data_IF_688952362574
#
_entry.id   IF_688952362574
#
_cell.length_a   1.000
_cell.length_b   1.000
_cell.length_c   1.000
_cell.angle_alpha   90.00
_cell.angle_beta   90.00
_cell.angle_gamma   90.00
#
_symmetry.space_group_name_H-M   'P 1'
#
loop_
_entity.id
_entity.type
_entity.pdbx_description
1 polymer ?
#
# COMPACT_ATOMS: atom_id res chain seq x y z
N UNK A 1 7.46 -31.37 70.46
CA UNK A 1 7.93 -32.33 69.49
C UNK A 1 7.26 -32.30 67.76
N UNK A 2 8.21 -32.29 66.84
CA UNK A 2 7.50 -32.67 65.30
C UNK A 2 6.51 -31.69 64.80
N UNK A 3 6.89 -30.61 63.68
CA UNK A 3 7.07 -30.79 62.26
C UNK A 3 5.79 -31.65 62.05
N UNK A 4 5.75 -31.22 60.71
CA UNK A 4 5.60 -31.06 59.10
C UNK A 4 4.96 -29.93 58.38
N UNK A 5 5.85 -29.70 57.52
CA UNK A 5 4.98 -28.49 56.21
C UNK A 5 4.11 -28.90 55.46
N UNK A 6 2.64 -28.11 55.14
CA UNK A 6 1.96 -28.06 53.81
C UNK A 6 3.28 -27.91 52.87
N UNK A 7 3.19 -29.35 52.12
CA UNK A 7 3.71 -29.23 50.81
C UNK A 7 2.64 -28.85 49.71
N UNK A 8 2.83 -27.90 48.74
CA UNK A 8 2.00 -27.68 47.58
C UNK A 8 2.32 -29.17 46.34
N UNK A 9 1.31 -29.82 46.43
CA UNK A 9 1.72 -30.83 45.33
C UNK A 9 0.87 -30.02 43.96
N UNK A 10 2.14 -30.08 42.96
CA UNK A 10 1.95 -30.10 41.77
C UNK A 10 1.16 -31.47 41.17
N UNK A 11 0.21 -31.82 41.05
CA UNK A 11 -0.08 -32.43 39.56
C UNK A 11 -0.26 -32.51 38.29
N UNK A 12 1.28 -32.48 37.91
CA UNK A 12 1.58 -32.75 36.34
C UNK A 12 0.65 -33.79 35.89
N UNK A 13 -0.78 -33.80 35.22
CA UNK A 13 -1.51 -34.43 34.57
C UNK A 13 -0.85 -34.81 33.17
N UNK A 14 0.08 -35.86 33.21
CA UNK A 14 0.79 -36.13 31.67
C UNK A 14 -0.71 -37.32 31.22
N UNK A 15 -1.57 -36.45 30.41
CA UNK A 15 -2.21 -37.89 29.83
C UNK A 15 -1.62 -37.97 28.49
N UNK A 16 -1.16 -39.32 28.74
CA UNK A 16 -0.87 -40.10 27.76
C UNK A 16 -2.07 -40.52 26.52
N UNK A 17 -1.80 -39.28 25.64
CA UNK A 17 -3.03 -40.19 24.88
C UNK A 17 -2.39 -41.33 23.91
N UNK A 18 -3.33 -42.40 23.66
CA UNK A 18 -3.18 -43.57 23.04
C UNK A 18 -3.63 -42.90 21.78
N UNK A 19 -2.01 -43.41 20.82
CA UNK A 19 -2.00 -43.72 19.46
C UNK A 19 -3.23 -43.95 18.54
N UNK A 20 -4.29 -43.49 18.27
CA UNK A 20 -5.14 -44.06 16.83
C UNK A 20 -4.46 -42.88 16.01
N UNK A 21 -4.06 -43.81 14.94
CA UNK A 21 -3.62 -42.91 13.39
C UNK A 21 -4.57 -42.40 12.94
N UNK A 22 -4.73 -41.25 13.95
CA UNK A 22 -5.72 -39.82 13.35
C UNK A 22 -5.37 -38.64 12.24
N UNK A 23 -5.46 -38.44 11.62
CA UNK A 23 -4.67 -37.13 10.93
C UNK A 23 -4.09 -36.12 12.21
N UNK A 24 -2.86 -36.18 11.92
CA UNK A 24 -2.08 -34.93 12.52
C UNK A 24 -2.62 -33.72 12.84
N UNK A 25 -2.76 -33.23 14.50
CA UNK A 25 -3.50 -31.55 14.64
C UNK A 25 -2.70 -30.76 14.07
N UNK A 26 -3.29 -30.32 12.89
CA UNK A 26 -2.32 -29.09 12.25
C UNK A 26 -3.09 -28.23 12.64
N UNK A 27 -3.68 -27.61 13.22
CA UNK A 27 -4.31 -26.29 13.83
C UNK A 27 -3.57 -25.36 14.76
N UNK A 28 -2.04 -25.55 14.78
CA UNK A 28 -1.38 -24.89 15.25
C UNK A 28 0.62 -25.06 14.37
N UNK A 29 1.14 -24.56 14.43
CA UNK A 29 2.21 -24.53 13.90
C UNK A 29 2.98 -25.40 14.91
N UNK A 30 3.01 -25.27 16.13
CA UNK A 30 3.95 -25.22 17.11
C UNK A 30 3.79 -24.46 18.01
N UNK A 31 5.05 -24.19 18.66
CA UNK A 31 5.03 -23.06 19.87
C UNK A 31 6.72 -22.46 19.25
N UNK A 32 6.63 -20.77 19.81
CA UNK A 32 7.64 -20.34 20.16
C UNK A 32 7.66 -19.91 21.30
N UNK A 33 9.19 -20.26 21.58
CA UNK A 33 9.08 -20.08 23.72
C UNK A 33 7.49 -20.65 23.95
N UNK A 34 7.19 -20.41 25.06
CA UNK A 34 6.26 -21.33 25.70
C UNK A 34 4.61 -20.66 24.74
N UNK A 35 4.40 -20.03 23.90
CA UNK A 35 3.72 -19.64 23.57
C UNK A 35 3.52 -19.89 21.92
N UNK A 36 1.90 -21.19 22.26
CA UNK A 36 1.34 -21.92 20.75
C UNK A 36 0.76 -20.78 19.62
N UNK A 37 0.87 -20.99 18.68
CA UNK A 37 1.50 -20.43 17.57
C UNK A 37 0.27 -20.99 16.59
N UNK A 38 -1.28 -20.18 16.57
CA UNK A 38 -2.18 -20.67 15.76
C UNK A 38 -1.79 -20.58 14.54
N UNK A 39 -2.26 -22.19 13.51
CA UNK A 39 -2.12 -21.78 12.14
C UNK A 39 -2.04 -20.93 11.08
N UNK A 40 -3.35 -20.26 11.24
CA UNK A 40 -4.34 -18.54 10.53
C UNK A 40 -3.19 -17.61 10.74
N UNK A 41 -2.26 -17.91 11.89
CA UNK A 41 -1.64 -16.58 12.09
C UNK A 41 0.09 -16.53 11.04
N UNK A 42 0.31 -17.92 11.24
CA UNK A 42 1.33 -18.24 10.57
C UNK A 42 0.82 -18.03 8.59
N UNK A 43 -0.05 -18.89 8.00
CA UNK A 43 -0.63 -18.24 6.69
C UNK A 43 -0.75 -17.18 6.73
N UNK A 44 -0.78 -16.04 7.51
CA UNK A 44 -1.40 -15.11 7.33
C UNK A 44 -0.08 -13.90 7.02
N UNK A 45 0.82 -14.54 7.88
CA UNK A 45 1.96 -14.01 7.51
C UNK A 45 3.19 -14.86 6.22
N UNK A 46 2.56 -15.75 5.75
CA UNK A 46 3.24 -16.49 4.47
C UNK A 46 2.49 -15.99 3.38
N UNK A 47 1.23 -15.48 3.41
CA UNK A 47 0.76 -14.61 2.17
C UNK A 47 1.89 -13.12 1.86
N UNK A 48 1.91 -12.83 3.32
CA UNK A 48 2.63 -11.17 2.69
C UNK A 48 4.87 -11.98 1.80
N UNK A 49 4.64 -13.09 3.13
CA UNK A 49 6.18 -13.22 2.09
C UNK A 49 6.19 -13.95 1.25
N UNK A 50 4.84 -15.07 0.63
CA UNK A 50 4.96 -14.93 -0.88
C UNK A 50 4.73 -13.73 -1.64
N UNK A 51 3.96 -12.38 -1.56
CA UNK A 51 4.05 -11.49 -2.29
C UNK A 51 5.47 -10.67 -2.15
N UNK A 52 6.59 -10.83 -1.22
CA UNK A 52 7.28 -10.17 -0.97
C UNK A 52 8.26 -11.01 -1.74
N UNK A 53 7.72 -12.39 -1.90
CA UNK A 53 8.86 -12.97 -2.96
C UNK A 53 8.57 -13.14 -4.41
N UNK A 54 7.40 -12.82 -4.97
CA UNK A 54 7.04 -12.53 -5.94
C UNK A 54 7.31 -11.24 -6.47
N UNK A 55 7.41 -10.24 -5.91
CA UNK A 55 8.37 -9.00 -6.03
C UNK A 55 9.62 -8.73 -5.93
N UNK A 56 10.57 -9.56 -5.67
CA UNK A 56 11.48 -10.06 -6.44
C UNK A 56 11.47 -10.87 -7.14
N UNK A 57 10.99 -11.65 -7.45
CA UNK A 57 11.42 -12.52 -8.51
C UNK A 57 10.33 -11.51 -10.05
N UNK A 58 9.79 -10.46 -10.04
CA UNK A 58 9.32 -9.70 -10.81
C UNK A 58 10.46 -8.45 -10.99
N UNK A 59 10.97 -7.91 -9.98
CA UNK A 59 12.08 -7.41 -10.36
C UNK A 59 13.33 -7.85 -11.18
N UNK A 60 13.72 -8.98 -10.81
CA UNK A 60 14.66 -9.72 -11.05
C UNK A 60 14.36 -10.05 -12.77
N UNK A 61 13.09 -10.13 -12.95
CA UNK A 61 12.52 -10.48 -14.68
C UNK A 61 12.86 -9.13 -15.34
N UNK A 62 12.46 -7.97 -14.85
CA UNK A 62 12.41 -6.48 -15.14
C UNK A 62 13.85 -6.27 -14.92
N UNK A 63 14.29 -6.31 -14.71
CA UNK A 63 16.03 -6.44 -14.83
C UNK A 63 16.72 -6.71 -16.09
N UNK A 64 16.34 -8.22 -16.45
CA UNK A 64 16.67 -8.57 -17.01
C UNK A 64 15.83 -8.16 -18.65
N UNK A 65 15.14 -7.20 -18.68
CA UNK A 65 14.28 -6.80 -19.83
C UNK A 65 13.07 -7.65 -20.24
N UNK A 66 12.41 -8.55 -19.43
CA UNK A 66 11.48 -9.39 -19.49
C UNK A 66 10.27 -8.99 -18.45
N UNK A 67 9.16 -10.10 -18.52
CA UNK A 67 8.26 -9.41 -17.55
C UNK A 67 7.29 -11.52 -17.50
N UNK A 68 6.41 -11.49 -16.43
CA UNK A 68 6.20 -13.08 -15.88
C UNK A 68 5.62 -14.01 -16.95
N UNK A 69 4.58 -12.57 -17.97
CA UNK A 69 4.13 -13.25 -18.89
C UNK A 69 4.53 -13.46 -20.30
N UNK A 70 5.84 -13.21 -20.00
CA UNK A 70 6.36 -13.57 -21.57
C UNK A 70 7.08 -14.90 -21.63
N UNK A 71 7.36 -15.83 -19.86
CA UNK A 71 7.81 -16.76 -19.49
C UNK A 71 7.30 -18.27 -19.65
N UNK A 72 7.88 -18.65 -20.84
CA UNK A 72 6.80 -20.05 -21.32
C UNK A 72 7.01 -21.03 -19.97
N UNK A 73 5.69 -21.12 -19.75
CA UNK A 73 5.48 -22.16 -18.34
C UNK A 73 5.75 -21.62 -16.83
N UNK A 74 6.14 -20.22 -17.08
CA UNK A 74 6.41 -19.68 -15.93
C UNK A 74 5.66 -20.00 -14.30
N UNK A 75 6.75 -20.25 -13.44
CA UNK A 75 6.48 -20.21 -12.20
C UNK A 75 7.09 -19.68 -11.06
N UNK A 76 6.56 -19.14 -10.26
CA UNK A 76 7.45 -18.00 -9.16
C UNK A 76 8.50 -19.62 -8.71
N UNK A 77 7.99 -20.25 -8.01
CA UNK A 77 9.11 -21.57 -7.66
C UNK A 77 10.04 -22.17 -8.75
N UNK A 78 10.17 -21.46 -9.84
CA UNK A 78 11.29 -22.43 -10.52
C UNK A 78 12.61 -20.99 -9.89
N UNK A 79 12.61 -19.80 -9.50
CA UNK A 79 13.35 -19.00 -8.80
C UNK A 79 13.81 -19.14 -7.68
N UNK A 80 15.28 -18.33 -7.79
CA UNK A 80 15.77 -18.17 -6.30
C UNK A 80 15.59 -16.70 -5.84
N UNK A 81 15.10 -16.66 -4.29
CA UNK A 81 15.52 -15.21 -3.60
C UNK A 81 16.07 -14.69 -2.70
N UNK A 82 16.86 -14.26 -2.72
CA UNK A 82 18.13 -14.60 -1.63
C UNK A 82 19.11 -14.90 -1.29
N UNK A 83 19.25 -15.96 -2.59
CA UNK A 83 20.59 -17.24 -2.49
C UNK A 83 19.47 -18.53 -2.07
N UNK A 84 18.60 -17.98 -1.86
CA UNK A 84 17.46 -19.32 -0.99
C UNK A 84 16.45 -19.88 -2.69
N UNK A 85 16.23 -21.39 -2.35
CA UNK A 85 14.87 -21.45 -3.03
C UNK A 85 13.87 -20.58 -2.92
N UNK A 86 12.60 -20.01 -3.60
CA UNK A 86 11.54 -19.82 -3.84
C UNK A 86 11.20 -20.16 -2.18
N UNK A 87 10.33 -21.55 -2.60
CA UNK A 87 10.05 -21.99 -1.34
C UNK A 87 10.85 -21.89 0.15
N UNK A 88 11.89 -22.13 0.10
CA UNK A 88 12.70 -21.74 1.79
C UNK A 88 12.94 -20.60 2.16
N UNK A 89 13.12 -19.49 0.65
CA UNK A 89 12.69 -18.04 1.30
C UNK A 89 11.50 -17.83 2.10
N UNK A 90 10.42 -18.55 1.39
CA UNK A 90 9.20 -18.12 1.96
C UNK A 90 8.89 -18.57 3.48
N UNK A 91 9.16 -19.95 3.38
CA UNK A 91 9.35 -20.45 4.83
C UNK A 91 10.22 -19.78 6.21
N UNK A 92 11.11 -19.60 5.31
CA UNK A 92 12.35 -19.00 6.37
C UNK A 92 11.62 -17.72 6.72
N UNK A 93 11.43 -16.76 5.74
CA UNK A 93 10.91 -15.08 5.99
C UNK A 93 9.39 -15.41 7.20
N UNK A 94 8.52 -16.23 6.46
CA UNK A 94 7.46 -16.46 7.74
C UNK A 94 7.70 -16.98 8.96
N UNK A 95 8.59 -17.62 9.15
CA UNK A 95 9.03 -18.19 10.54
C UNK A 95 9.58 -16.87 10.97
N UNK A 96 10.15 -15.78 10.68
CA UNK A 96 10.71 -14.86 10.69
C UNK A 96 9.70 -13.91 11.53
N UNK A 97 8.94 -13.75 10.01
CA UNK A 97 7.32 -12.70 10.89
C UNK A 97 6.97 -13.04 11.97
N UNK A 98 6.56 -14.57 11.72
CA UNK A 98 6.13 -15.04 13.69
C UNK A 98 6.68 -15.03 14.53
N UNK A 99 8.13 -14.79 14.73
CA UNK A 99 8.92 -14.56 15.76
C UNK A 99 8.62 -13.14 16.15
N UNK A 100 9.30 -12.27 14.91
CA UNK A 100 8.53 -10.57 15.25
C UNK A 100 7.00 -10.75 15.98
N UNK A 101 5.79 -11.24 15.32
CA UNK A 101 5.05 -11.19 16.14
C UNK A 101 4.80 -11.50 17.61
N UNK A 102 5.64 -12.57 18.45
CA UNK A 102 5.82 -12.97 19.56
C UNK A 102 6.80 -11.76 20.61
N UNK A 103 7.79 -11.87 19.93
CA UNK A 103 8.47 -10.43 19.56
C UNK A 103 8.05 -9.23 20.26
N UNK A 104 7.59 -8.74 19.51
CA UNK A 104 6.53 -7.77 19.83
C UNK A 104 5.39 -7.97 20.77
N UNK A 105 4.61 -8.75 21.17
CA UNK A 105 3.98 -8.62 22.26
C UNK A 105 4.58 -8.81 23.70
N UNK A 106 6.26 -9.46 23.57
CA UNK A 106 7.13 -9.29 24.79
C UNK A 106 7.65 -8.12 25.24
N UNK A 107 7.74 -7.45 24.08
CA UNK A 107 8.07 -6.18 24.16
C UNK A 107 7.26 -4.99 24.91
N UNK A 108 6.14 -5.05 23.76
CA UNK A 108 5.00 -4.42 24.55
C UNK A 108 4.67 -4.48 26.25
N UNK A 109 4.78 -5.52 26.75
CA UNK A 109 4.70 -6.41 28.10
C UNK A 109 6.03 -5.65 28.98
N UNK A 110 7.33 -5.80 28.73
CA UNK A 110 8.41 -5.19 29.09
C UNK A 110 8.32 -3.92 28.63
N UNK A 111 7.93 -3.03 28.03
CA UNK A 111 7.42 -1.71 28.33
C UNK A 111 6.47 -1.47 28.99
N UNK A 112 5.90 -2.27 29.34
CA UNK A 112 4.72 -2.26 30.52
C UNK A 112 3.78 -1.26 29.67
N UNK A 113 3.48 -1.13 28.45
CA UNK A 113 2.23 -0.48 27.36
C UNK A 113 0.99 -1.41 27.69
N UNK A 114 0.23 -0.73 27.11
CA UNK A 114 -1.48 -1.12 27.21
C UNK A 114 -1.89 -0.50 25.98
N UNK A 115 -2.73 -1.17 25.88
CA UNK A 115 -3.89 -0.69 24.12
C UNK A 115 -4.98 -0.42 25.08
N UNK A 116 -5.63 0.87 24.80
CA UNK A 116 -6.88 0.90 25.65
C UNK A 116 -8.00 0.47 24.99
N UNK A 117 -9.14 0.43 25.68
CA UNK A 117 -10.46 -0.21 25.51
C UNK A 117 -11.16 0.49 24.17
N UNK A 118 -11.03 1.68 23.40
CA UNK A 118 -11.30 2.16 22.55
C UNK A 118 -10.27 1.61 21.04
N UNK A 119 -8.70 1.80 21.82
CA UNK A 119 -8.16 0.94 20.20
C UNK A 119 -7.95 -0.29 19.96
N UNK A 120 -8.78 -1.15 21.52
CA UNK A 120 -9.30 -2.57 20.64
C UNK A 120 -10.68 -2.43 19.75
N UNK A 121 -11.49 -1.98 20.40
CA UNK A 121 -12.63 -1.56 19.60
C UNK A 121 -12.50 -1.07 18.33
N UNK A 122 -11.69 -0.20 17.95
CA UNK A 122 -11.15 0.16 16.81
C UNK A 122 -11.37 -0.73 15.97
N UNK A 123 -9.91 -1.41 16.56
CA UNK A 123 -9.31 -2.94 15.80
C UNK A 123 -10.55 -3.74 15.28
N UNK A 124 -10.77 -4.41 16.25
CA UNK A 124 -12.46 -5.21 15.81
C UNK A 124 -13.56 -4.85 14.98
N UNK A 125 -13.33 -3.06 14.86
CA UNK A 125 -14.61 -2.83 14.27
C UNK A 125 -13.84 -2.42 12.97
N UNK A 126 -12.59 -2.24 12.44
CA UNK A 126 -11.87 -2.27 11.65
C UNK A 126 -11.46 -3.57 10.80
N UNK A 127 -11.65 -4.77 11.51
CA UNK A 127 -11.26 -6.22 11.06
C UNK A 127 -12.53 -6.70 10.82
N UNK A 128 -13.75 -5.97 11.39
CA UNK A 128 -15.22 -6.70 10.85
C UNK A 128 -15.55 -5.97 9.41
N UNK A 129 -14.86 -4.68 9.52
CA UNK A 129 -15.40 -3.96 8.16
C UNK A 129 -14.64 -5.14 7.02
N UNK A 130 -13.50 -5.13 7.23
CA UNK A 130 -12.76 -5.63 6.45
C UNK A 130 -13.11 -6.85 6.22
N UNK A 131 -13.69 -7.75 6.74
CA UNK A 131 -13.97 -9.09 6.99
C UNK A 131 -15.61 -9.26 6.00
N UNK A 132 -16.39 -8.63 6.34
CA UNK A 132 -17.52 -8.42 5.86
C UNK A 132 -17.50 -7.64 4.45
N UNK A 133 -15.97 -7.10 3.97
CA UNK A 133 -16.40 -6.61 2.38
C UNK A 133 -16.26 -7.70 1.83
N UNK A 134 -16.88 -6.71 0.38
CA UNK A 134 -17.06 -7.76 -0.76
C UNK A 134 -15.73 -7.54 -1.82
N UNK A 135 -14.92 -8.33 -2.21
CA UNK A 135 -13.60 -8.36 -3.03
C UNK A 135 -14.29 -8.57 -4.41
N UNK A 136 -13.67 -7.01 -5.12
CA UNK A 136 -14.33 -6.76 -5.96
C UNK A 136 -12.80 -6.58 -7.25
N UNK A 137 -12.90 -6.49 -8.63
CA UNK A 137 -12.01 -6.43 -9.53
C UNK A 137 -12.32 -5.68 -10.54
N UNK A 138 -11.63 -4.55 -10.87
CA UNK A 138 -12.49 -4.04 -12.24
C UNK A 138 -13.52 -3.46 -11.96
N UNK A 139 -14.06 -3.39 -10.71
CA UNK A 139 -15.68 -2.74 -10.58
C UNK A 139 -16.51 -4.29 -10.67
N UNK A 140 -15.96 -5.59 -10.84
CA UNK A 140 -16.89 -6.43 -10.90
C UNK A 140 -17.05 -7.08 -9.53
N UNK A 141 -17.70 -7.57 -9.12
CA UNK A 141 -18.24 -8.22 -8.17
C UNK A 141 -17.43 -9.64 -7.86
N UNK A 142 -16.63 -10.11 -7.03
CA UNK A 142 -16.43 -11.99 -7.13
C UNK A 142 -17.61 -12.58 -6.60
N UNK A 143 -18.36 -12.09 -5.83
CA UNK A 143 -19.38 -12.62 -5.16
C UNK A 143 -19.15 -13.24 -3.49
N UNK A 144 -17.74 -12.81 -3.15
CA UNK A 144 -16.48 -13.37 -2.18
C UNK A 144 -16.30 -12.23 -1.00
N UNK A 145 -16.32 -12.66 0.40
CA UNK A 145 -15.67 -11.68 0.58
C UNK A 145 -14.92 -11.95 1.74
N UNK A 146 -13.63 -11.09 1.72
CA UNK A 146 -12.33 -11.22 2.51
C UNK A 146 -12.30 -12.38 3.32
N UNK A 147 -13.29 -12.12 3.97
CA UNK A 147 -13.39 -13.08 5.47
C UNK A 147 -13.81 -14.92 4.70
N UNK A 148 -14.71 -14.61 3.74
CA UNK A 148 -14.56 -16.05 2.78
C UNK A 148 -13.54 -16.42 2.54
N UNK A 149 -12.55 -15.69 1.71
CA UNK A 149 -11.39 -16.14 1.11
C UNK A 149 -10.44 -16.57 2.50
N UNK A 150 -10.39 -15.72 3.00
CA UNK A 150 -9.09 -16.21 4.20
C UNK A 150 -9.72 -17.64 4.95
N UNK A 151 -11.17 -17.76 4.72
CA UNK A 151 -11.38 -19.04 5.93
C UNK A 151 -10.82 -20.03 4.58
N UNK A 152 -11.07 -20.46 3.69
CA UNK A 152 -11.00 -20.73 2.49
C UNK A 152 -9.48 -21.05 2.68
N UNK A 153 -8.74 -20.31 2.86
CA UNK A 153 -7.41 -20.24 3.24
C UNK A 153 -6.63 -21.07 4.11
N UNK A 154 -7.92 -21.26 5.60
CA UNK A 154 -7.69 -21.38 6.53
C UNK A 154 -7.46 -20.42 7.80
N UNK A 155 -7.16 -19.48 7.05
CA UNK A 155 -7.12 -17.99 8.65
C UNK A 155 -8.42 -17.79 9.09
N UNK A 156 -8.88 -18.33 9.92
CA UNK A 156 -9.66 -17.62 11.21
C UNK A 156 -9.77 -16.00 11.51
N UNK A 157 -11.32 -15.31 11.81
CA UNK A 157 -11.34 -14.57 11.87
C UNK A 157 -10.64 -13.98 13.14
N UNK A 158 -10.44 -14.63 14.30
CA UNK A 158 -9.81 -14.85 15.18
C UNK A 158 -8.32 -14.82 15.22
N UNK A 159 -7.76 -15.68 14.07
CA UNK A 159 -6.58 -15.64 13.79
C UNK A 159 -5.76 -13.53 13.08
N UNK A 160 -6.68 -13.38 12.22
CA UNK A 160 -6.94 -12.22 11.51
C UNK A 160 -6.69 -11.26 12.77
N UNK A 161 -8.05 -11.05 13.85
CA UNK A 161 -7.49 -9.98 14.52
C UNK A 161 -6.61 -9.98 15.74
N UNK A 162 -6.49 -11.51 15.86
CA UNK A 162 -4.78 -11.56 16.68
C UNK A 162 -3.88 -10.69 16.23
N UNK A 163 -3.53 -10.58 14.80
CA UNK A 163 -2.36 -10.17 13.98
C UNK A 163 -2.68 -8.68 13.91
N UNK A 164 -3.98 -7.99 13.78
CA UNK A 164 -4.24 -6.61 14.06
C UNK A 164 -4.04 -6.40 15.28
N UNK A 165 -4.40 -6.58 16.28
CA UNK A 165 -3.84 -6.23 17.58
C UNK A 165 -2.55 -6.50 17.66
N UNK A 166 -1.76 -7.20 17.53
CA UNK A 166 -0.30 -7.01 17.49
C UNK A 166 0.39 -6.01 16.53
N UNK A 167 -0.46 -5.78 15.35
CA UNK A 167 -0.14 -4.44 14.44
C UNK A 167 0.18 -3.32 15.51
N UNK A 168 -1.40 -3.37 16.26
CA UNK A 168 -1.38 -2.19 17.33
C UNK A 168 -0.55 -1.93 18.60
N UNK A 169 -0.34 -3.28 18.60
CA UNK A 169 1.05 -2.91 19.92
C UNK A 169 2.47 -3.00 18.91
N UNK A 170 2.74 -3.04 17.92
CA UNK A 170 3.67 -2.91 17.17
C UNK A 170 3.89 -1.14 16.84
N UNK A 171 2.70 -0.65 16.49
CA UNK A 171 3.03 0.96 16.52
C UNK A 171 3.26 1.61 18.09
N UNK A 172 2.61 1.35 19.20
CA UNK A 172 2.83 1.51 20.35
C UNK A 172 4.27 1.55 20.88
N UNK A 173 5.19 0.18 20.52
CA UNK A 173 6.25 -0.20 20.84
C UNK A 173 7.30 0.51 19.87
N UNK A 174 6.76 0.53 18.60
CA UNK A 174 7.80 1.79 18.10
C UNK A 174 8.12 2.97 18.37
N UNK A 175 6.57 3.95 18.84
CA UNK A 175 6.32 5.10 19.57
C UNK A 175 7.58 5.10 20.70
N UNK A 176 7.14 4.10 21.53
CA UNK A 176 7.88 3.94 22.89
C UNK A 176 9.94 3.75 22.26
N UNK A 177 9.62 3.16 21.15
CA UNK A 177 11.64 3.50 20.73
C UNK A 177 12.10 5.00 20.51
N UNK A 178 11.32 5.27 19.09
CA UNK A 178 11.75 6.58 17.90
C UNK A 178 11.08 7.63 18.10
N UNK A 179 9.60 7.93 18.76
CA UNK A 179 9.01 9.16 18.84
C UNK A 179 9.62 9.97 20.18
N UNK A 180 9.38 11.54 20.22
CA UNK A 180 10.02 11.92 21.30
C UNK A 180 10.02 11.30 22.40
N UNK A 181 11.23 11.14 23.30
CA UNK A 181 11.20 11.14 24.74
C UNK A 181 11.20 9.48 24.76
N UNK A 182 11.53 8.73 24.00
CA UNK A 182 11.19 7.22 23.20
C UNK A 182 12.85 6.72 24.01
N UNK A 183 13.04 5.46 23.97
CA UNK A 183 14.02 4.90 24.57
C UNK A 183 15.79 5.40 23.37
N UNK A 184 15.55 5.31 22.28
CA UNK A 184 15.92 5.83 21.05
C UNK A 184 15.58 6.83 19.65
N UNK A 185 15.05 7.41 21.17
CA UNK A 185 14.27 8.93 20.12
C UNK A 185 15.10 8.99 19.53
N UNK A 186 14.39 9.59 18.02
CA UNK A 186 14.86 10.45 16.77
C UNK A 186 15.05 11.79 17.35
N UNK A 187 15.99 12.80 16.77
CA UNK A 187 16.01 13.92 16.62
C UNK A 187 15.15 14.03 15.96
N UNK A 188 14.16 15.30 16.59
CA UNK A 188 13.17 15.98 15.32
C UNK A 188 13.62 16.72 14.37
N UNK A 189 15.39 17.41 15.16
CA UNK A 189 16.12 17.82 13.80
C UNK A 189 16.13 17.17 12.35
N UNK A 190 16.64 15.58 12.69
CA UNK A 190 16.97 14.72 12.05
C UNK A 190 16.25 14.60 11.42
N UNK A 191 14.54 14.34 11.56
CA UNK A 191 13.41 13.74 11.19
C UNK A 191 13.21 15.26 10.09
N UNK A 192 12.84 16.74 10.62
CA UNK A 192 13.01 17.71 9.60
C UNK A 192 14.09 17.75 8.65
N UNK A 193 15.21 17.42 8.71
CA UNK A 193 15.80 17.44 7.56
C UNK A 193 15.67 15.94 6.84
N UNK A 194 15.12 14.82 7.52
CA UNK A 194 15.28 13.92 6.23
C UNK A 194 13.85 14.38 5.54
N UNK A 195 13.17 14.88 6.12
CA UNK A 195 11.69 15.56 5.23
C UNK A 195 12.14 16.45 4.24
N UNK A 196 12.99 17.71 4.84
CA UNK A 196 13.13 18.14 3.81
C UNK A 196 13.96 17.91 2.72
N UNK A 197 14.95 17.11 2.89
CA UNK A 197 15.60 17.06 1.91
C UNK A 197 15.58 15.55 1.01
N UNK A 198 14.09 14.87 1.41
CA UNK A 198 13.92 14.10 0.66
C UNK A 198 12.21 13.93 0.25
N UNK A 199 11.33 15.32 0.01
CA UNK A 199 10.32 15.56 0.00
C UNK A 199 10.16 16.78 -1.21
N UNK A 200 9.36 16.97 -1.26
CA UNK A 200 8.96 18.30 -2.83
C UNK A 200 7.64 18.97 -2.05
N UNK A 201 7.49 20.23 -2.12
CA UNK A 201 6.40 20.70 -2.50
C UNK A 201 6.18 21.09 -3.65
N UNK A 202 4.95 20.96 -4.50
CA UNK A 202 5.12 21.14 -6.24
C UNK A 202 3.32 21.44 -6.51
N UNK A 203 3.47 22.77 -6.95
CA UNK A 203 2.07 22.62 -7.93
C UNK A 203 2.15 22.18 -9.53
N UNK A 204 0.94 21.30 -9.58
CA UNK A 204 1.00 20.43 -10.76
C UNK A 204 -0.21 20.49 -11.89
N UNK A 205 -0.38 21.09 -13.20
CA UNK A 205 -1.70 21.14 -13.94
C UNK A 205 -0.83 19.94 -14.85
N UNK A 206 -1.86 19.36 -15.30
CA UNK A 206 -1.79 18.13 -15.94
C UNK A 206 -2.55 18.69 -17.30
N UNK A 207 -2.27 19.07 -18.57
CA UNK A 207 -2.70 19.49 -19.82
C UNK A 207 -2.66 18.26 -20.99
N UNK A 208 -3.84 17.96 -20.99
CA UNK A 208 -4.15 16.76 -21.86
C UNK A 208 -3.90 17.20 -23.29
N UNK A 209 -3.37 15.55 -24.13
CA UNK A 209 -2.92 15.60 -25.27
C UNK A 209 -4.49 15.04 -26.02
N UNK A 210 -5.66 15.10 -25.46
CA UNK A 210 -6.60 14.82 -26.01
C UNK A 210 -7.32 15.89 -26.75
N UNK A 211 -7.92 15.56 -28.12
CA UNK A 211 -9.02 16.59 -28.44
C UNK A 211 -10.02 16.71 -27.63
N UNK A 212 -11.14 17.90 -27.37
CA UNK A 212 -12.54 17.55 -26.90
C UNK A 212 -13.41 16.51 -27.33
N UNK A 213 -13.63 15.85 -28.21
CA UNK A 213 -13.86 14.19 -28.79
C UNK A 213 -13.25 13.30 -28.59
N UNK A 214 -12.33 13.31 -27.62
CA UNK A 214 -11.28 12.35 -27.02
C UNK A 214 -10.35 11.52 -27.69
N UNK A 215 -9.85 12.13 -28.66
CA UNK A 215 -9.08 11.68 -29.92
C UNK A 215 -7.77 12.01 -29.36
N UNK A 216 -6.57 11.57 -29.62
CA UNK A 216 -5.00 11.78 -29.50
C UNK A 216 -4.84 12.70 -30.07
N UNK A 217 -4.01 13.93 -29.95
CA UNK A 217 -3.44 14.76 -30.67
C UNK A 217 -2.00 14.37 -30.78
N UNK A 218 -2.12 14.39 -32.33
CA UNK A 218 -0.73 13.58 -32.93
C UNK A 218 0.19 14.47 -33.39
N UNK A 219 -0.56 15.81 -33.81
CA UNK A 219 -0.01 16.70 -35.06
C UNK A 219 1.42 17.61 -33.94
N UNK A 220 1.92 17.59 -35.16
CA UNK A 220 3.02 19.06 -34.37
C UNK A 220 2.65 19.94 -33.71
N UNK A 221 1.75 20.21 -34.86
CA UNK A 221 1.37 22.14 -34.21
C UNK A 221 0.33 22.10 -32.93
N UNK A 222 -0.33 20.42 -32.92
CA UNK A 222 -1.41 20.61 -31.88
C UNK A 222 -0.60 20.06 -30.27
N UNK A 223 0.60 19.64 -31.01
CA UNK A 223 1.14 19.03 -29.35
C UNK A 223 1.97 20.78 -29.48
N UNK A 224 2.88 21.29 -29.93
CA UNK A 224 3.50 22.55 -29.87
C UNK A 224 2.31 23.60 -29.11
N UNK A 225 0.76 23.50 -29.57
CA UNK A 225 0.08 24.73 -28.96
C UNK A 225 -0.37 23.68 -27.00
N UNK A 226 -0.84 22.75 -27.36
CA UNK A 226 -0.80 21.96 -25.62
C UNK A 226 0.98 22.36 -24.76
N UNK A 227 1.63 22.39 -25.68
CA UNK A 227 3.45 22.67 -24.93
C UNK A 227 3.26 24.04 -24.76
N UNK A 228 2.97 25.26 -25.78
CA UNK A 228 2.85 26.73 -25.08
C UNK A 228 1.85 27.02 -24.14
N UNK A 229 0.44 25.75 -23.94
CA UNK A 229 -0.39 26.75 -23.05
C UNK A 229 -0.20 25.69 -21.70
N UNK A 230 0.64 24.61 -21.75
CA UNK A 230 1.16 24.37 -20.59
C UNK A 230 2.17 25.32 -19.75
N UNK A 231 3.63 25.62 -20.61
CA UNK A 231 4.75 27.00 -19.90
C UNK A 231 3.77 28.15 -19.77
N UNK A 232 2.62 28.78 -20.73
CA UNK A 232 1.41 29.28 -19.81
C UNK A 232 1.38 29.45 -18.50
N UNK A 233 1.09 28.26 -18.13
CA UNK A 233 0.14 27.99 -16.79
C UNK A 233 1.75 28.08 -15.49
N UNK A 234 2.55 27.59 -16.34
CA UNK A 234 4.15 27.99 -15.64
C UNK A 234 4.83 29.15 -15.16
N UNK A 235 3.80 30.02 -16.36
CA UNK A 235 4.54 31.48 -16.30
C UNK A 235 3.45 32.12 -15.22
N UNK A 236 2.14 31.58 -15.24
CA UNK A 236 1.50 32.35 -14.35
C UNK A 236 1.68 32.35 -12.71
N UNK A 237 1.87 31.34 -12.97
CA UNK A 237 1.76 30.44 -11.34
C UNK A 237 3.28 31.33 -10.38
N UNK A 238 4.22 31.28 -11.53
CA UNK A 238 5.52 31.92 -11.17
C UNK A 238 5.62 33.47 -11.25
N UNK A 239 4.37 34.01 -11.34
CA UNK A 239 4.24 35.16 -11.47
C UNK A 239 3.31 35.45 -9.87
N UNK A 240 2.89 34.25 -9.36
CA UNK A 240 2.04 34.34 -8.25
C UNK A 240 0.62 34.74 -8.24
N UNK A 241 -0.08 34.29 -9.57
CA UNK A 241 -1.50 34.16 -9.72
C UNK A 241 -1.58 32.38 -8.68
N UNK A 242 -2.93 32.13 -8.47
CA UNK A 242 -3.36 32.00 -7.80
C UNK A 242 -3.38 30.24 -8.64
N UNK A 243 -3.79 29.24 -7.86
CA UNK A 243 -3.17 27.85 -8.58
C UNK A 243 -4.56 27.42 -9.00
N UNK A 244 -5.94 27.95 -8.05
CA UNK A 244 -7.27 27.23 -8.43
C UNK A 244 -7.70 28.31 -9.16
N UNK A 245 -7.51 29.46 -9.24
CA UNK A 245 -7.84 30.61 -10.61
C UNK A 245 -7.40 29.83 -11.92
N UNK A 246 -5.75 29.48 -12.23
CA UNK A 246 -5.59 28.93 -13.18
C UNK A 246 -5.75 27.58 -13.59
N UNK A 247 -6.79 26.75 -12.67
CA UNK A 247 -7.12 25.28 -12.58
C UNK A 247 -8.24 25.15 -13.09
N UNK A 248 -9.11 25.79 -12.66
CA UNK A 248 -10.38 26.55 -13.06
C UNK A 248 -10.40 26.98 -14.57
N UNK A 249 -9.93 28.01 -14.98
CA UNK A 249 -9.58 28.01 -16.02
C UNK A 249 -9.80 27.08 -17.32
N UNK A 250 -8.03 26.48 -17.08
CA UNK A 250 -8.29 24.83 -17.61
C UNK A 250 -9.36 23.87 -17.65
N UNK A 251 -10.20 23.73 -16.48
CA UNK A 251 -10.99 22.87 -16.87
C UNK A 251 -12.38 23.52 -17.55
N UNK A 252 -12.43 25.07 -16.84
CA UNK A 252 -13.54 25.50 -18.41
C UNK A 252 -13.31 25.91 -19.87
N UNK A 253 -12.18 25.76 -19.98
CA UNK A 253 -11.25 25.10 -21.37
C UNK A 253 -11.70 23.99 -21.79
N UNK A 254 -11.35 22.53 -21.29
CA UNK A 254 -11.78 21.48 -21.61
C UNK A 254 -13.00 20.84 -21.76
N UNK A 255 -13.87 21.57 -20.99
CA UNK A 255 -15.28 21.46 -20.58
C UNK A 255 -15.61 21.79 -22.02
N UNK A 256 -15.28 23.37 -22.11
CA UNK A 256 -15.82 24.09 -23.65
C UNK A 256 -15.20 22.89 -25.07
N UNK A 257 -14.21 22.66 -25.07
CA UNK A 257 -13.61 21.46 -26.24
C UNK A 257 -14.52 20.59 -26.17
N UNK A 258 -14.77 19.69 -25.54
CA UNK A 258 -16.12 19.00 -25.19
C UNK A 258 -17.02 19.28 -25.85
N UNK A 259 -17.47 20.18 -25.64
CA UNK A 259 -18.65 20.64 -25.59
C UNK A 259 -19.06 20.97 -27.48
N UNK A 260 -18.02 21.87 -27.73
CA UNK A 260 -18.04 22.38 -28.77
C UNK A 260 -17.41 20.97 -29.90
N UNK A 261 -16.77 20.11 -29.67
CA UNK A 261 -16.82 18.96 -30.45
C UNK A 261 -17.90 17.99 -30.54
N UNK A 262 -18.99 18.25 -29.11
CA UNK A 262 -20.33 17.24 -29.42
C UNK A 262 -21.42 18.06 -30.44
N UNK A 263 -21.07 19.46 -30.68
CA UNK A 263 -21.94 20.25 -31.15
C UNK A 263 -21.58 20.43 -32.84
N UNK A 264 -20.22 19.93 -33.16
CA UNK A 264 -19.68 19.50 -35.07
C UNK A 264 -19.99 18.69 -35.12
N UNK A 265 -20.05 17.41 -34.13
CA UNK A 265 -20.60 15.67 -34.45
C UNK A 265 -21.29 15.97 -35.05
N UNK A 266 -22.87 16.66 -33.84
CA UNK A 266 -23.87 16.83 -34.60
C UNK A 266 -24.64 17.87 -35.68
N UNK A 267 -23.96 18.33 -36.53
CA UNK A 267 -23.96 19.09 -37.27
C UNK A 267 -24.03 18.47 -38.80
N UNK A 268 -22.89 17.90 -38.79
CA UNK A 268 -22.17 16.76 -39.80
C UNK A 268 -23.36 16.06 -40.36
N UNK A 269 -24.55 14.95 -38.85
CA UNK A 269 -25.36 14.62 -39.34
C UNK A 269 -26.87 15.07 -40.22
N UNK A 270 -26.77 16.36 -40.06
CA UNK A 270 -27.82 16.44 -40.56
C UNK A 270 -27.88 17.34 -42.55
N UNK A 271 -26.53 16.67 -43.21
CA UNK A 271 -26.27 17.08 -44.23
C UNK A 271 -26.47 15.63 -45.68
N UNK A 272 -27.07 14.41 -44.93
CA UNK A 272 -27.01 13.52 -45.50
C UNK A 272 -28.54 12.28 -45.11
N UNK A 273 -29.27 12.48 -45.02
CA UNK A 273 -30.96 12.08 -44.98
C UNK A 273 -31.80 12.67 -45.03
N UNK A 274 -32.38 12.57 -45.86
CA UNK A 274 -33.72 13.25 -46.32
C UNK A 274 -34.24 11.98 -46.85
N UNK A 275 -34.49 10.18 -46.38
CA UNK A 275 -35.71 9.50 -46.54
C UNK A 275 -35.84 8.69 -45.14
N UNK A 276 -36.90 8.50 -44.93
CA UNK A 276 -38.02 7.63 -44.42
C UNK A 276 -37.29 6.71 -42.93
N UNK A 277 -38.36 6.66 -41.56
CA UNK A 277 -38.28 6.13 -41.22
C UNK A 277 -38.15 5.48 -39.43
N UNK A 278 -39.02 5.60 -38.95
CA UNK A 278 -39.70 5.52 -37.61
C UNK A 278 -38.75 4.29 -37.21
N UNK A 279 -38.01 4.94 -35.75
CA UNK A 279 -38.31 3.68 -34.39
C UNK A 279 -37.38 3.99 -33.54
N UNK A 280 -38.47 4.73 -32.30
CA UNK A 280 -37.50 5.04 -31.41
C UNK A 280 -37.01 3.80 -30.58
N UNK A 281 -35.51 3.99 -30.17
CA UNK A 281 -35.48 3.16 -28.56
C UNK A 281 -34.24 4.14 -27.77
N UNK A 282 -34.73 4.29 -26.45
CA UNK A 282 -34.01 5.01 -25.69
C UNK A 282 -32.82 4.35 -25.34
N UNK A 283 -31.48 4.56 -25.09
CA UNK A 283 -30.40 4.56 -24.10
C UNK A 283 -29.36 5.10 -23.67
N UNK A 284 -30.15 5.77 -22.43
CA UNK A 284 -29.31 6.82 -22.03
C UNK A 284 -27.80 5.56 -21.52
N UNK A 285 -26.66 5.53 -22.08
CA UNK A 285 -25.63 5.30 -21.62
C UNK A 285 -24.54 6.21 -20.64
N UNK A 286 -24.82 6.65 -19.74
CA UNK A 286 -23.64 7.19 -19.22
C UNK A 286 -22.28 6.39 -19.17
N UNK A 287 -20.79 7.21 -19.38
CA UNK A 287 -19.85 6.72 -19.63
C UNK A 287 -19.27 7.59 -19.07
N UNK A 288 -18.81 7.78 -17.64
CA UNK A 288 -18.21 8.71 -16.98
C UNK A 288 -16.71 7.72 -17.21
N UNK A 289 -15.63 8.14 -18.11
CA UNK A 289 -14.23 7.26 -18.00
C UNK A 289 -13.66 8.49 -17.03
N UNK A 290 -13.45 8.06 -15.68
CA UNK A 290 -12.65 8.64 -15.02
C UNK A 290 -11.72 7.93 -14.52
N UNK A 291 -10.56 7.99 -14.88
CA UNK A 291 -8.98 7.47 -14.64
C UNK A 291 -8.04 8.19 -14.16
N UNK A 292 -8.63 8.77 -13.26
CA UNK A 292 -7.07 9.47 -12.26
C UNK A 292 -7.15 8.75 -10.74
N UNK A 293 -6.95 7.65 -11.07
CA UNK A 293 -6.81 6.95 -9.37
C UNK A 293 -5.24 7.15 -8.88
N UNK A 294 -5.35 8.35 -8.05
CA UNK A 294 -4.45 9.06 -7.60
C UNK A 294 -4.06 8.25 -6.21
N UNK A 295 -2.90 7.62 -6.01
CA UNK A 295 -2.34 6.83 -4.35
C UNK A 295 -2.29 7.68 -3.58
N UNK A 296 -3.22 7.47 -2.52
CA UNK A 296 -3.63 8.46 -1.39
C UNK A 296 -4.15 7.42 -0.50
N UNK A 297 -3.57 7.03 0.73
CA UNK A 297 -4.31 5.88 1.32
C UNK A 297 -5.09 7.10 3.04
N UNK A 298 -6.10 6.41 3.38
CA UNK A 298 -7.52 6.63 4.13
C UNK A 298 -7.49 7.73 4.59
N UNK A 299 -8.44 8.07 4.14
CA UNK A 299 -10.11 8.79 4.96
C UNK A 299 -9.67 9.83 5.64
N UNK A 300 -10.36 10.97 5.68
CA UNK A 300 -11.19 11.96 6.36
C UNK A 300 -12.39 12.69 5.40
N UNK A 301 -13.06 13.81 5.92
CA UNK A 301 -14.13 14.14 5.39
C UNK A 301 -14.28 15.39 4.11
N UNK A 302 -14.77 15.68 2.71
CA UNK A 302 -14.72 16.59 2.15
C UNK A 302 -13.08 17.43 2.90
N UNK A 303 -12.08 17.10 1.90
CA UNK A 303 -11.14 18.64 2.53
C UNK A 303 -11.30 19.44 0.89
N UNK A 304 -10.56 20.75 1.54
CA UNK A 304 -10.50 22.01 0.26
C UNK A 304 -9.31 21.40 -0.56
N UNK A 305 -9.53 21.34 -1.93
CA UNK A 305 -8.49 20.60 -2.42
C UNK A 305 -6.80 21.31 -1.94
N UNK A 306 -6.31 20.99 -1.34
CA UNK A 306 -4.58 21.76 -1.41
C UNK A 306 -4.70 21.61 -2.53
N UNK A 307 -4.17 22.50 -2.96
CA UNK A 307 -3.69 22.60 -4.72
C UNK A 307 -1.79 22.09 -5.02
N UNK A 308 -1.54 21.71 -3.95
CA UNK A 308 -0.07 21.28 -3.63
C UNK A 308 -0.34 20.07 -3.54
N UNK A 309 1.02 19.27 -4.21
CA UNK A 309 1.01 17.81 -4.42
C UNK A 309 2.58 17.55 -3.41
N UNK A 310 2.48 16.84 -2.44
CA UNK A 310 3.45 16.33 -1.54
C UNK A 310 4.56 15.27 -2.77
N UNK A 311 5.24 15.30 -3.28
CA UNK A 311 6.34 14.19 -3.58
C UNK A 311 7.46 14.01 -2.80
N UNK A 312 7.70 12.27 -3.17
CA UNK A 312 8.61 12.19 -2.68
C UNK A 312 10.14 11.85 -3.70
N UNK A 313 11.21 11.92 -3.46
CA UNK A 313 12.20 11.69 -4.61
C UNK A 313 12.35 10.24 -4.61
N UNK A 314 11.41 9.06 -4.04
CA UNK A 314 11.50 7.69 -4.48
C UNK A 314 9.92 7.20 -5.18
N UNK A 315 9.06 8.51 -5.05
CA UNK A 315 7.80 8.35 -5.90
C UNK A 315 7.80 7.79 -7.01
N UNK A 316 7.45 6.81 -7.89
CA UNK A 316 7.15 6.06 -9.17
C UNK A 316 5.98 6.91 -9.94
N UNK A 317 5.39 7.34 -9.23
CA UNK A 317 3.88 7.96 -9.87
C UNK A 317 4.15 9.84 -10.33
N UNK A 318 3.87 10.28 -11.00
CA UNK A 318 3.50 9.51 -12.17
C UNK A 318 4.40 8.93 -13.32
N UNK A 319 5.22 9.24 -13.09
CA UNK A 319 6.44 7.89 -13.61
C UNK A 319 7.74 8.38 -12.91
N UNK A 320 8.77 7.57 -12.73
CA UNK A 320 10.15 7.65 -12.02
C UNK A 320 10.74 8.53 -12.62
N UNK A 321 10.69 9.19 -13.71
CA UNK A 321 11.56 10.14 -14.81
C UNK A 321 10.80 11.55 -14.78
N UNK A 322 9.44 11.08 -14.45
CA UNK A 322 8.74 12.92 -13.89
C UNK A 322 8.82 13.22 -12.50
N UNK A 323 9.02 12.17 -11.71
CA UNK A 323 9.62 12.73 -10.26
C UNK A 323 11.26 13.14 -10.33
N UNK A 324 12.02 12.73 -11.16
CA UNK A 324 13.72 12.44 -11.10
C UNK A 324 13.62 14.33 -11.99
N UNK A 325 12.89 14.64 -12.52
CA UNK A 325 13.16 15.81 -13.59
C UNK A 325 12.68 16.48 -12.63
N UNK A 326 11.06 16.78 -11.89
CA UNK A 326 10.37 17.53 -11.03
C UNK A 326 11.78 18.56 -9.89
N UNK A 327 12.45 17.20 -9.52
CA UNK A 327 13.73 17.17 -8.23
C UNK A 327 14.70 18.27 -8.69
N UNK A 328 14.97 18.07 -10.24
CA UNK A 328 16.04 18.54 -11.00
C UNK A 328 15.74 20.62 -10.87
N UNK A 329 14.44 20.66 -10.34
CA UNK A 329 14.04 22.04 -10.83
C UNK A 329 14.38 22.99 -9.25
N UNK A 330 15.11 24.08 -9.76
CA UNK A 330 15.51 24.45 -8.25
C UNK A 330 14.34 25.39 -7.65
N UNK A 331 14.04 25.42 -6.30
CA UNK A 331 13.16 25.97 -5.00
C UNK A 331 12.71 27.30 -6.05
N UNK A 332 11.52 27.82 -6.22
CA UNK A 332 10.35 29.00 -6.90
C UNK A 332 11.07 28.83 -8.52
N UNK A 333 10.96 27.92 -9.06
CA UNK A 333 11.17 27.82 -10.62
C UNK A 333 10.09 26.40 -11.11
N UNK A 334 9.93 26.73 -12.31
CA UNK A 334 8.84 25.50 -13.36
C UNK A 334 9.37 25.47 -14.29
N UNK A 335 8.50 24.47 -15.01
CA UNK A 335 8.73 23.90 -16.29
C UNK A 335 7.57 22.60 -16.58
N UNK A 336 7.58 22.94 -17.97
CA UNK A 336 6.65 21.66 -18.63
C UNK A 336 7.83 20.29 -18.88
N UNK A 337 7.05 19.22 -18.08
CA UNK A 337 7.26 17.98 -18.45
C UNK A 337 6.37 17.32 -19.64
N UNK A 338 7.09 16.64 -20.55
CA UNK A 338 6.51 16.29 -21.82
C UNK A 338 6.12 14.87 -21.85
N UNK A 339 5.03 14.33 -21.39
CA UNK A 339 4.71 12.61 -21.68
C UNK A 339 3.50 12.34 -22.86
N UNK A 340 3.33 11.51 -22.84
CA UNK A 340 2.74 10.58 -24.33
C UNK A 340 1.32 10.79 -24.04
N UNK A 341 0.46 11.49 -22.93
CA UNK A 341 -0.84 11.49 -22.93
C UNK A 341 -0.77 12.78 -22.38
N UNK A 342 -0.21 13.79 -21.64
CA UNK A 342 -0.40 14.78 -20.77
C UNK A 342 0.69 15.42 -20.69
N UNK A 343 1.02 16.82 -20.94
CA UNK A 343 1.80 17.78 -20.55
C UNK A 343 1.58 18.61 -19.27
N UNK A 344 2.73 18.13 -18.30
CA UNK A 344 2.85 18.87 -17.05
C UNK A 344 3.45 20.16 -17.00
N UNK A 345 2.35 21.02 -15.98
CA UNK A 345 3.19 22.28 -15.87
C UNK A 345 3.38 22.32 -14.36
N UNK A 346 4.53 22.29 -14.36
CA UNK A 346 5.37 22.30 -12.84
C UNK A 346 6.09 23.53 -12.18
N UNK A 347 5.62 23.62 -11.09
CA UNK A 347 6.38 24.61 -10.72
C UNK A 347 6.55 23.95 -8.94
N UNK A 348 8.06 24.12 -8.87
CA UNK A 348 8.86 24.17 -7.07
C UNK A 348 8.57 24.58 -6.43
N UNK A 349 7.76 24.68 -5.48
CA UNK A 349 7.45 25.47 -4.30
C UNK A 349 9.14 25.27 -2.92
N UNK A 350 8.59 25.74 -2.15
CA UNK A 350 9.21 26.05 -0.80
C UNK A 350 8.55 25.39 -0.04
N UNK A 351 8.94 23.90 0.60
CA UNK A 351 8.26 22.95 0.70
C UNK A 351 8.05 23.54 2.48
N UNK A 352 9.72 24.48 2.84
CA UNK A 352 8.98 25.37 4.36
C UNK A 352 8.15 25.95 4.70
N UNK A 353 7.40 26.59 3.72
CA UNK A 353 6.24 26.96 4.06
C UNK A 353 5.14 26.80 4.06
N UNK A 354 5.27 24.86 3.95
CA UNK A 354 4.07 24.31 4.98
C UNK A 354 4.69 23.17 6.15
N UNK A 355 4.86 24.16 7.48
CA UNK A 355 5.26 24.03 8.57
C UNK A 355 4.15 22.87 8.63
N UNK A 356 2.96 22.92 8.16
CA UNK A 356 2.14 21.66 8.82
C UNK A 356 1.91 20.19 8.15
N UNK A 357 2.98 20.46 7.27
CA UNK A 357 2.80 19.12 6.26
C UNK A 357 3.93 17.96 6.83
N UNK A 358 5.21 19.00 7.40
CA UNK A 358 6.31 18.13 8.24
C UNK A 358 5.52 17.37 9.96
N UNK A 359 4.58 18.09 10.32
CA UNK A 359 3.73 17.39 11.37
C UNK A 359 2.75 16.54 11.00
N UNK A 360 2.13 16.68 9.99
CA UNK A 360 0.99 16.06 9.14
C UNK A 360 1.76 14.61 9.06
N UNK A 361 3.21 14.59 8.45
CA UNK A 361 3.95 13.61 8.03
C UNK A 361 4.96 12.79 8.86
N UNK A 362 4.81 13.08 10.19
CA UNK A 362 6.15 12.87 10.97
C UNK A 362 6.06 11.36 11.29
N UNK A 363 4.76 11.08 11.71
CA UNK A 363 4.75 9.31 11.86
C UNK A 363 5.40 8.42 10.53
N UNK A 364 4.96 9.07 9.22
CA UNK A 364 5.43 8.26 7.96
C UNK A 364 6.80 8.26 7.84
N UNK A 365 7.59 9.70 8.27
CA UNK A 365 9.05 9.92 8.12
C UNK A 365 9.27 9.46 9.00
N UNK A 366 9.37 8.72 10.33
CA UNK A 366 9.72 8.15 11.25
C UNK A 366 9.76 6.80 10.88
N UNK A 367 8.55 6.41 9.90
CA UNK A 367 8.66 5.07 10.18
C UNK A 367 9.72 4.72 8.26
N UNK A 368 9.90 5.82 7.57
CA UNK A 368 10.92 5.64 6.71
C UNK A 368 11.89 5.56 7.21
N UNK A 369 12.62 6.82 8.31
CA UNK A 369 13.81 6.36 8.70
C UNK A 369 13.90 5.56 9.70
N UNK A 370 13.35 4.56 10.40
CA UNK A 370 13.42 3.55 11.29
C UNK A 370 12.32 2.17 11.33
N UNK A 371 11.69 2.18 10.21
CA UNK A 371 11.46 0.68 10.30
C UNK A 371 12.32 -0.74 10.11
N UNK A 372 14.06 -0.57 9.24
CA UNK A 372 14.69 -1.37 9.12
C UNK A 372 15.80 -1.19 10.60
N UNK A 373 15.72 -0.35 11.28
CA UNK A 373 15.71 -0.75 12.77
C UNK A 373 15.05 -1.11 13.74
N UNK A 374 14.07 -0.87 13.73
CA UNK A 374 12.98 -1.55 14.44
C UNK A 374 13.35 -3.62 14.10
N UNK A 375 12.87 -3.51 12.73
CA UNK A 375 12.76 -4.64 12.58
C UNK A 375 14.00 -5.79 12.71
N UNK A 376 15.28 -4.65 12.60
CA UNK A 376 16.42 -5.38 12.99
C UNK A 376 15.79 -5.72 14.54
N UNK A 377 15.51 -5.01 15.38
CA UNK A 377 15.50 -4.59 17.03
C UNK A 377 14.48 -5.83 17.38
N UNK A 378 13.44 -6.30 16.07
CA UNK A 378 12.71 -7.25 16.76
C UNK A 378 13.13 -8.34 16.41
N UNK A 379 13.75 -8.67 15.18
CA UNK A 379 14.80 -10.18 14.91
C UNK A 379 15.87 -10.24 15.92
N UNK A 380 16.40 -9.78 16.51
CA UNK A 380 17.46 -9.43 17.51
C UNK A 380 16.92 -9.91 18.71
N UNK A 381 15.95 -9.61 18.86
CA UNK A 381 15.43 -9.97 20.07
C UNK A 381 14.84 -11.05 20.54
N UNK A 382 14.14 -11.99 19.03
CA UNK A 382 13.81 -13.32 18.95
C UNK A 382 14.56 -14.29 18.26
N UNK A 383 15.64 -13.91 17.95
CA UNK A 383 17.22 -15.20 17.84
C UNK A 383 17.00 -16.33 18.70
N UNK A 384 16.78 -15.89 19.51
CA UNK A 384 17.24 -16.94 20.66
C UNK A 384 15.97 -17.66 21.24
N UNK A 385 14.65 -17.57 20.54
CA UNK A 385 13.26 -17.90 21.34
C UNK A 385 13.57 -19.31 20.57
N UNK A 386 12.97 -20.27 21.70
CA UNK A 386 13.23 -21.70 21.29
C UNK A 386 11.90 -21.92 20.51
N UNK A 387 12.14 -22.87 19.21
CA UNK A 387 10.85 -23.24 18.12
C UNK A 387 11.01 -25.16 18.88
N UNK A 388 9.36 -25.11 18.83
CA UNK A 388 8.89 -26.59 18.92
C UNK A 388 8.09 -26.78 18.02
N UNK A 389 8.24 -26.35 16.81
CA UNK A 389 7.27 -27.08 15.44
C UNK A 389 6.96 -28.09 15.11
N UNK A 390 5.71 -27.85 14.81
CA UNK A 390 4.92 -28.83 14.03
C UNK A 390 4.90 -29.36 12.87
N UNK A 391 5.84 -30.21 12.20
CA UNK A 391 6.12 -30.36 10.94
C UNK A 391 5.52 -31.11 10.30
N UNK A 392 4.24 -31.59 10.84
CA UNK A 392 3.11 -31.71 10.04
C UNK A 392 2.30 -30.86 9.40
N UNK A 393 2.02 -29.50 9.86
CA UNK A 393 1.60 -28.67 10.07
C UNK A 393 2.28 -27.65 9.16
N UNK A 394 3.90 -28.00 9.41
CA UNK A 394 4.48 -27.11 8.19
C UNK A 394 4.66 -27.62 6.82
N UNK A 395 4.81 -29.44 6.97
CA UNK A 395 4.47 -29.81 5.42
C UNK A 395 3.43 -29.74 4.74
N UNK A 396 2.08 -29.43 5.73
CA UNK A 396 0.79 -28.69 4.89
C UNK A 396 0.99 -27.74 4.63
N UNK A 397 1.60 -26.58 4.95
CA UNK A 397 0.80 -25.10 4.67
C UNK A 397 2.13 -24.50 3.65
N UNK A 398 3.01 -25.36 2.91
CA UNK A 398 3.71 -25.59 2.55
C UNK A 398 3.26 -24.51 1.43
N UNK A 399 4.19 -23.53 0.58
CA UNK A 399 3.63 -22.64 -0.39
C UNK A 399 3.32 -23.45 -1.71
N UNK A 400 3.95 -24.42 -2.08
CA UNK A 400 3.19 -24.83 -3.29
C UNK A 400 2.07 -26.01 -2.85
N UNK A 401 1.51 -26.27 -1.93
CA UNK A 401 0.66 -26.67 -1.26
C UNK A 401 -0.21 -25.96 -1.28
N UNK A 402 -1.02 -24.55 -0.54
CA UNK A 402 -1.85 -23.46 -1.14
C UNK A 402 -2.54 -23.48 -1.88
N UNK A 403 -3.46 -23.13 -1.94
CA UNK A 403 -4.43 -23.85 -3.38
C UNK A 403 -4.69 -22.30 -3.81
N UNK A 404 -4.17 -22.00 -4.95
CA UNK A 404 -4.44 -20.76 -6.14
C UNK A 404 -6.26 -20.28 -6.02
#
# INVERSE_FOLDING_TARGET
MKHLKKLVAAICAVTITLSVAGCADVSTIGSIDDQTINAGIYLLYEQSAISEAQEEVDDQLKAMGTDSSKVENFSYFNYNVQDKTYSQYVQDRTLEQVKQYVAIQKKFDELKLTLTDEEKDNVKTSVKKMWDTEISYYGYSTGKTYGQNYEAGGISKKSYEAVQLVNKMSEKVFDAYYEKNGISATDEKDIATYFYDNYGRFQIIQVSLKEGNGDKITTDEGKKAKKEQAQGYVDRLLAGEDYETIYHEYEDQVAKEKADAEAESNSGASSKASSESSSAVSSASETASDDTTSSGTSGSEEEEHDHEFLLSKTDTSPSEEFVKWAFELETGKGGVYEDDSVYYAVVRCDIKEREDWLTENHSNVLHVMKDDDYEAMLNETAKDYALDLNNDALNRYKPENLKK
#
